data_IF_763333697494
#
_entry.id   IF_763333697494
#
_cell.length_a   1.000
_cell.length_b   1.000
_cell.length_c   1.000
_cell.angle_alpha   90.00
_cell.angle_beta   90.00
_cell.angle_gamma   90.00
#
_symmetry.space_group_name_H-M   'P 1'
#
loop_
_entity.id
_entity.type
_entity.pdbx_description
1 polymer ?
#
# COMPACT_ATOMS: atom_id res chain seq x y z
N UNK A 1 4.83 -3.89 -20.63
CA UNK A 1 4.93 -3.06 -22.21
C UNK A 1 4.18 -3.07 -23.00
N UNK A 2 3.58 -4.19 -23.39
CA UNK A 2 2.93 -4.27 -24.27
C UNK A 2 0.77 -4.29 -23.70
N UNK A 3 0.90 -4.88 -22.43
CA UNK A 3 -0.56 -4.73 -21.89
C UNK A 3 -1.12 -3.17 -21.86
N UNK A 4 0.24 -1.78 -21.32
CA UNK A 4 -0.52 -0.68 -21.20
C UNK A 4 -0.53 0.00 -22.49
N UNK A 5 -0.20 -0.11 -24.23
CA UNK A 5 -0.82 0.73 -25.29
C UNK A 5 -1.64 -0.37 -25.74
N UNK A 6 -2.09 -1.88 -25.19
CA UNK A 6 -3.55 -1.80 -25.42
C UNK A 6 -4.73 -0.96 -24.74
N UNK A 7 -4.48 -0.92 -23.40
CA UNK A 7 -5.39 0.06 -22.50
C UNK A 7 -5.25 1.60 -23.50
N UNK A 8 -4.39 2.20 -23.66
CA UNK A 8 -4.40 3.45 -24.44
C UNK A 8 -5.08 3.63 -25.58
N UNK A 9 -4.56 2.51 -26.27
CA UNK A 9 -5.79 2.75 -27.76
C UNK A 9 -7.29 1.86 -27.65
N UNK A 10 -7.43 1.40 -26.24
CA UNK A 10 -9.07 0.78 -25.82
C UNK A 10 -9.77 2.51 -25.44
N UNK A 11 -9.06 3.39 -24.53
CA UNK A 11 -9.38 4.41 -24.28
C UNK A 11 -9.81 5.29 -25.82
N UNK A 12 -8.77 5.64 -26.04
CA UNK A 12 -8.70 6.46 -27.17
C UNK A 12 -9.68 5.87 -28.58
N UNK A 13 -10.21 5.04 -28.29
CA UNK A 13 -10.99 4.21 -29.44
C UNK A 13 -11.90 4.43 -29.19
N UNK A 14 -12.63 4.48 -27.74
CA UNK A 14 -14.07 4.81 -26.94
C UNK A 14 -14.01 5.92 -26.64
N UNK A 15 -13.05 6.79 -26.76
CA UNK A 15 -13.66 8.33 -26.52
C UNK A 15 -13.59 9.12 -27.67
N UNK A 16 -12.75 9.15 -28.41
CA UNK A 16 -12.59 9.70 -29.63
C UNK A 16 -13.15 8.95 -30.49
N UNK A 17 -13.01 7.69 -30.97
CA UNK A 17 -14.06 7.10 -31.71
C UNK A 17 -15.75 6.73 -31.42
N UNK A 18 -16.17 6.18 -29.98
CA UNK A 18 -17.73 6.05 -29.98
C UNK A 18 -18.01 7.10 -29.59
N UNK A 19 -17.34 8.27 -29.06
CA UNK A 19 -18.44 9.41 -27.92
C UNK A 19 -18.11 10.47 -29.53
N UNK A 20 -17.18 10.60 -29.95
CA UNK A 20 -17.34 11.32 -31.03
C UNK A 20 -16.68 12.77 -31.05
N UNK A 21 -15.98 13.13 -29.72
CA UNK A 21 -15.55 14.11 -29.60
C UNK A 21 -13.95 14.32 -29.83
N UNK A 22 -13.86 15.92 -30.04
CA UNK A 22 -12.48 16.27 -30.08
C UNK A 22 -11.36 16.42 -29.47
N UNK A 23 -9.92 15.99 -29.95
CA UNK A 23 -8.99 15.86 -28.73
C UNK A 23 -8.77 17.23 -27.86
N UNK A 24 -9.27 18.31 -28.65
CA UNK A 24 -9.17 19.60 -28.59
C UNK A 24 -10.07 20.34 -27.29
N UNK A 25 -11.13 19.67 -26.57
CA UNK A 25 -12.19 19.63 -25.79
C UNK A 25 -11.46 18.95 -24.46
N UNK A 26 -11.45 20.09 -23.50
CA UNK A 26 -10.95 19.78 -21.98
C UNK A 26 -11.50 18.96 -21.60
N UNK A 27 -13.06 18.71 -21.75
CA UNK A 27 -13.70 17.55 -21.21
C UNK A 27 -13.56 16.25 -21.92
N UNK A 28 -12.99 16.02 -22.76
CA UNK A 28 -12.60 14.65 -23.77
C UNK A 28 -11.34 14.18 -23.22
N UNK A 29 -10.38 15.40 -23.19
CA UNK A 29 -8.81 15.01 -22.43
C UNK A 29 -9.55 14.65 -20.78
N UNK A 30 -9.96 14.73 -20.02
CA UNK A 30 -10.92 14.62 -18.86
C UNK A 30 -11.42 13.12 -18.47
N UNK A 31 -12.45 13.27 -19.59
CA UNK A 31 -12.50 11.83 -19.80
C UNK A 31 -11.69 10.76 -20.27
N UNK A 32 -10.95 11.15 -20.58
CA UNK A 32 -10.33 10.09 -21.42
C UNK A 32 -8.92 9.44 -20.34
N UNK A 33 -8.32 10.67 -19.85
CA UNK A 33 -7.88 10.33 -18.42
C UNK A 33 -8.27 9.49 -17.34
N UNK A 34 -9.65 9.65 -17.42
CA UNK A 34 -10.53 9.37 -15.98
C UNK A 34 -10.42 8.00 -16.53
N UNK A 35 -11.09 7.85 -17.71
CA UNK A 35 -11.48 5.94 -17.86
C UNK A 35 -10.17 5.56 -18.14
N UNK A 36 -8.68 5.73 -18.49
CA UNK A 36 -7.80 5.07 -18.55
C UNK A 36 -6.94 4.73 -17.66
N UNK A 37 -6.92 6.06 -16.63
CA UNK A 37 -6.40 5.68 -15.14
C UNK A 37 -7.29 5.01 -14.12
N UNK A 38 -8.30 4.95 -14.10
CA UNK A 38 -9.73 4.36 -13.28
C UNK A 38 -9.29 2.91 -14.03
N UNK A 39 -9.27 2.13 -15.43
CA UNK A 39 -9.18 0.93 -15.48
C UNK A 39 -8.02 0.66 -15.33
N UNK A 40 -6.68 1.16 -15.27
CA UNK A 40 -5.12 1.00 -15.14
C UNK A 40 -5.05 0.74 -13.86
N UNK A 41 -5.25 1.67 -12.68
CA UNK A 41 -5.14 1.73 -11.39
C UNK A 41 -6.02 0.25 -10.82
N UNK A 42 -7.59 0.20 -11.23
CA UNK A 42 -8.24 -0.77 -10.51
C UNK A 42 -7.18 -2.15 -10.96
N UNK A 43 -6.52 -2.40 -11.90
CA UNK A 43 -6.48 -3.55 -12.31
C UNK A 43 -4.90 -4.60 -11.93
N UNK A 44 -4.42 -2.52 -11.51
CA UNK A 44 -3.23 -3.06 -10.51
C UNK A 44 -3.31 -3.18 -9.31
N UNK A 45 -4.24 -3.00 -8.98
CA UNK A 45 -4.59 -2.42 -7.80
C UNK A 45 -4.98 -4.09 -7.52
N UNK A 46 -6.08 -4.85 -8.52
CA UNK A 46 -6.33 -6.15 -8.26
C UNK A 46 -5.84 -7.28 -8.28
N UNK A 47 -4.50 -7.17 -9.20
CA UNK A 47 -3.39 -7.93 -9.58
C UNK A 47 -2.27 -7.98 -7.91
N UNK A 48 -1.96 -6.77 -7.61
CA UNK A 48 -1.23 -6.30 -6.29
C UNK A 48 -1.83 -6.91 -5.30
N UNK A 49 -3.44 -7.14 -5.22
CA UNK A 49 -3.88 -7.31 -3.92
C UNK A 49 -4.19 -9.07 -3.99
N UNK A 50 -4.33 -9.67 -4.98
CA UNK A 50 -4.15 -10.62 -5.12
C UNK A 50 -2.93 -11.40 -4.73
N UNK A 51 -2.03 -11.24 -5.78
CA UNK A 51 -0.28 -11.58 -5.30
C UNK A 51 -0.17 -11.53 -3.90
N UNK A 52 -0.04 -10.40 -3.07
CA UNK A 52 -0.21 -10.18 -1.23
C UNK A 52 -0.92 -11.18 -0.90
N UNK A 53 -1.92 -11.48 -1.44
CA UNK A 53 -3.11 -12.05 -0.71
C UNK A 53 -2.58 -13.58 -0.88
N UNK A 54 -2.54 -14.42 -1.70
CA UNK A 54 -1.66 -15.21 -1.99
C UNK A 54 -0.22 -15.48 -1.50
N UNK A 55 0.52 -14.51 -1.30
CA UNK A 55 1.66 -14.66 -0.61
C UNK A 55 2.16 -14.97 0.99
N UNK A 56 0.47 -14.15 1.28
CA UNK A 56 -0.22 -14.18 2.74
C UNK A 56 -0.46 -15.79 2.77
N UNK A 57 -1.07 -16.46 2.16
CA UNK A 57 -1.39 -17.48 2.23
C UNK A 57 -0.52 -18.97 2.26
N UNK A 58 0.63 -18.04 1.55
CA UNK A 58 1.77 -19.16 2.44
C UNK A 58 3.00 -18.82 3.29
N UNK A 59 2.77 -17.66 3.90
CA UNK A 59 3.50 -16.97 5.11
C UNK A 59 2.84 -17.47 5.90
N UNK A 60 3.12 -18.45 6.34
CA UNK A 60 2.68 -18.94 7.34
C UNK A 60 2.46 -18.42 8.98
N UNK A 61 1.82 -18.00 9.77
CA UNK A 61 2.00 -17.24 10.86
C UNK A 61 2.49 -18.15 12.04
N UNK A 62 2.77 -19.25 12.23
CA UNK A 62 3.57 -20.30 12.72
C UNK A 62 5.24 -19.46 12.67
N UNK A 63 5.62 -19.22 11.67
CA UNK A 63 7.03 -18.52 11.26
C UNK A 63 7.24 -17.72 12.05
N UNK A 64 6.49 -16.60 11.71
CA UNK A 64 6.79 -15.31 12.32
C UNK A 64 6.22 -15.49 14.22
N UNK A 65 5.74 -16.55 14.45
CA UNK A 65 5.44 -16.91 16.18
C UNK A 65 6.77 -17.25 16.46
N UNK A 66 7.50 -18.28 16.20
CA UNK A 66 8.96 -19.31 15.94
C UNK A 66 10.05 -17.75 15.77
N UNK A 67 10.02 -16.41 15.21
CA UNK A 67 10.80 -15.99 15.22
C UNK A 67 10.43 -14.81 15.77
N UNK A 68 10.05 -14.47 16.55
CA UNK A 68 9.30 -13.30 17.38
C UNK A 68 8.64 -13.56 18.33
N UNK A 69 7.94 -14.60 18.76
CA UNK A 69 7.11 -15.45 19.78
C UNK A 69 8.13 -15.53 21.10
N UNK A 70 9.17 -14.48 21.65
CA UNK A 70 9.89 -15.42 23.00
C UNK A 70 11.24 -14.17 23.03
N UNK A 71 11.18 -13.00 21.98
CA UNK A 71 12.19 -12.25 22.20
C UNK A 71 11.72 -10.63 23.00
N UNK A 72 12.95 -10.18 23.63
CA UNK A 72 12.38 -9.45 24.58
C UNK A 72 12.29 -7.83 23.79
N UNK A 73 11.47 -7.03 24.24
CA UNK A 73 11.03 -5.67 23.86
C UNK A 73 12.57 -5.16 23.29
N UNK A 74 12.37 -4.31 22.18
CA UNK A 74 13.84 -3.91 21.61
C UNK A 74 13.86 -4.81 20.63
N UNK A 75 14.86 -5.95 20.54
CA UNK A 75 15.20 -7.09 19.82
C UNK A 75 14.01 -7.47 18.89
N UNK A 76 12.98 -7.18 19.36
CA UNK A 76 11.80 -8.39 18.52
C UNK A 76 11.14 -6.91 17.79
N UNK A 77 11.46 -5.60 17.97
CA UNK A 77 11.23 -4.25 17.19
C UNK A 77 12.13 -4.53 15.62
N UNK A 78 13.23 -4.23 16.37
CA UNK A 78 14.46 -4.64 15.46
C UNK A 78 14.12 -5.04 14.23
N UNK A 79 14.04 -6.68 15.05
CA UNK A 79 13.72 -7.49 13.59
C UNK A 79 12.09 -7.41 13.18
N UNK A 80 10.95 -7.06 13.77
CA UNK A 80 10.25 -6.22 13.07
C UNK A 80 9.84 -5.80 12.01
N UNK A 81 10.82 -4.86 12.50
CA UNK A 81 10.98 -3.35 11.26
C UNK A 81 12.09 -4.22 10.14
N UNK A 82 12.94 -4.58 10.35
CA UNK A 82 13.71 -5.77 9.46
C UNK A 82 12.90 -6.38 8.31
N UNK A 83 12.16 -7.00 8.93
CA UNK A 83 10.95 -8.08 8.66
C UNK A 83 9.56 -6.99 7.24
N UNK A 84 9.83 -5.84 7.82
CA UNK A 84 8.79 -4.94 7.34
C UNK A 84 9.48 -4.07 5.47
N UNK A 85 10.66 -3.96 5.97
CA UNK A 85 11.59 -3.71 4.46
C UNK A 85 10.58 -4.62 3.05
N UNK A 86 10.89 -5.90 2.87
CA UNK A 86 10.98 -6.77 2.00
C UNK A 86 9.30 -6.93 1.95
N UNK A 87 8.56 -6.55 2.54
CA UNK A 87 7.01 -6.55 2.62
C UNK A 87 6.11 -5.43 2.67
N UNK A 88 6.11 -4.30 1.36
CA UNK A 88 5.30 -3.80 1.74
C UNK A 88 3.89 -3.71 1.79
N UNK A 89 3.48 -3.74 2.72
CA UNK A 89 1.84 -3.99 3.03
C UNK A 89 1.18 -2.47 2.81
N UNK A 90 0.09 -2.61 1.78
CA UNK A 90 -0.65 -1.64 1.74
C UNK A 90 -1.45 -1.61 3.43
N UNK A 91 -2.01 -0.59 3.29
CA UNK A 91 -3.17 -0.55 4.63
C UNK A 91 -4.53 -1.58 4.49
N UNK A 92 -4.59 -2.13 3.31
CA UNK A 92 -5.81 -2.87 3.25
C UNK A 92 -4.93 -4.61 3.86
N UNK A 93 -4.07 -4.54 3.68
CA UNK A 93 -3.36 -5.87 4.25
C UNK A 93 -2.72 -5.81 5.85
N UNK A 94 -2.26 -4.52 6.18
CA UNK A 94 -1.85 -4.06 7.79
C UNK A 94 -2.55 -4.49 8.60
N UNK A 95 -4.06 -4.65 8.51
CA UNK A 95 -5.02 -5.03 9.26
C UNK A 95 -5.35 -6.32 9.68
N UNK A 96 -5.16 -7.39 8.79
CA UNK A 96 -4.95 -8.68 9.04
C UNK A 96 -3.83 -9.15 9.71
N UNK A 97 -3.25 -8.75 8.95
CA UNK A 97 -1.76 -9.01 9.57
C UNK A 97 -1.34 -8.59 11.17
N UNK A 98 -1.81 -7.59 11.30
CA UNK A 98 -1.52 -6.68 13.12
C UNK A 98 -2.74 -8.05 13.72
N UNK A 99 -3.80 -8.25 13.56
CA UNK A 99 -4.90 -9.18 14.06
C UNK A 99 -3.94 -10.73 13.90
N UNK A 100 -3.18 -11.23 13.47
CA UNK A 100 -3.07 -12.51 12.99
C UNK A 100 -1.23 -12.41 14.01
N UNK A 101 -1.06 -11.49 14.41
CA UNK A 101 0.28 -10.98 15.27
C UNK A 101 0.16 -11.00 16.48
N UNK A 102 -1.30 -10.11 16.94
CA UNK A 102 -1.85 -10.16 18.50
C UNK A 102 -2.37 -11.51 18.67
N UNK A 103 -3.22 -12.33 17.50
CA UNK A 103 -3.39 -13.73 18.16
C UNK A 103 -2.44 -14.67 18.34
N UNK A 104 -0.84 -14.05 17.55
CA UNK A 104 0.11 -15.50 17.81
C UNK A 104 0.64 -14.97 19.51
N UNK A 105 0.14 -13.75 20.31
CA UNK A 105 0.62 -13.28 21.35
C UNK A 105 2.05 -12.66 21.26
N UNK A 106 2.37 -11.68 20.23
CA UNK A 106 3.82 -11.25 19.88
C UNK A 106 3.38 -9.46 20.84
N UNK A 107 4.18 -9.07 21.16
CA UNK A 107 3.96 -8.14 22.19
C UNK A 107 3.88 -6.82 21.14
N UNK A 108 3.15 -5.99 21.71
CA UNK A 108 1.71 -5.18 20.56
C UNK A 108 3.03 -3.92 20.02
N UNK A 109 3.79 -3.38 20.87
CA UNK A 109 5.13 -2.04 20.40
C UNK A 109 5.68 -2.77 19.31
N UNK A 110 6.27 -4.70 19.08
CA UNK A 110 7.10 -5.40 18.27
C UNK A 110 6.27 -5.44 17.03
N UNK A 111 4.81 -5.62 17.13
CA UNK A 111 3.91 -5.34 15.74
C UNK A 111 3.46 -4.29 15.04
N UNK A 112 3.68 -2.96 16.44
CA UNK A 112 3.77 -1.61 15.19
C UNK A 112 4.94 -1.58 14.71
N UNK A 113 6.20 -1.88 15.22
CA UNK A 113 7.61 -1.84 14.31
C UNK A 113 7.59 -2.32 13.15
N UNK A 114 6.64 -3.83 13.08
CA UNK A 114 6.70 -4.05 11.58
C UNK A 114 5.54 -3.15 10.91
N UNK A 115 3.88 -2.57 11.30
CA UNK A 115 3.68 -2.03 10.36
C UNK A 115 4.08 -0.82 9.92
N UNK A 116 4.75 -0.02 10.96
CA UNK A 116 5.21 1.37 10.43
C UNK A 116 6.47 1.67 9.24
N UNK A 117 7.37 0.33 9.86
CA UNK A 117 8.26 -0.16 9.06
C UNK A 117 7.81 -0.69 7.27
N UNK A 118 7.19 -1.20 7.04
CA UNK A 118 5.98 -1.93 5.80
C UNK A 118 5.92 -0.68 4.93
N UNK A 119 5.07 0.27 5.03
CA UNK A 119 4.75 1.12 4.48
C UNK A 119 5.70 2.07 3.85
N UNK A 120 6.45 2.41 5.01
CA UNK A 120 7.79 3.52 5.03
C UNK A 120 8.77 3.29 4.32
N UNK A 121 9.08 2.16 4.01
CA UNK A 121 10.33 1.51 3.55
C UNK A 121 10.15 0.50 2.77
N UNK A 122 9.98 1.30 1.38
CA UNK A 122 9.75 0.24 0.16
C UNK A 122 10.77 0.08 -1.40
N UNK A 123 10.91 -1.14 -1.22
CA UNK A 123 11.68 -1.39 -2.28
C UNK A 123 11.70 -0.70 -3.55
N UNK A 124 10.97 -0.18 -4.57
CA UNK A 124 10.51 0.79 -4.96
C UNK A 124 11.12 1.95 -5.08
N UNK A 125 10.86 2.86 -3.66
CA UNK A 125 11.37 4.18 -3.45
C UNK A 125 12.99 3.92 -3.08
N UNK A 126 13.14 2.70 -2.43
CA UNK A 126 14.84 2.43 -2.76
C UNK A 126 16.05 2.62 -4.10
N UNK A 127 14.79 1.65 -4.96
CA UNK A 127 15.58 1.74 -6.08
C UNK A 127 15.52 3.10 -6.86
N UNK A 128 14.09 4.01 -6.42
CA UNK A 128 14.16 5.15 -7.22
C UNK A 128 15.46 6.46 -6.48
N UNK A 129 15.25 6.37 -5.30
CA UNK A 129 16.36 6.77 -4.70
C UNK A 129 18.15 6.72 -5.23
N UNK A 130 18.15 5.74 -4.89
CA UNK A 130 19.57 5.49 -5.26
C UNK A 130 19.81 5.41 -7.10
N UNK A 131 19.19 5.12 -7.80
CA UNK A 131 19.07 6.13 -8.81
C UNK A 131 19.05 7.44 -9.28
N UNK A 132 18.48 8.51 -8.32
CA UNK A 132 18.51 9.98 -8.72
C UNK A 132 19.10 10.25 -8.17
N UNK A 133 19.48 10.20 -6.14
CA UNK A 133 20.33 10.63 -5.17
C UNK A 133 21.83 9.92 -5.11
N UNK A 134 21.97 8.50 -5.50
CA UNK A 134 22.99 8.01 -5.02
C UNK A 134 22.23 7.14 -3.44
N UNK A 135 24.10 6.55 -3.19
CA UNK A 135 23.72 5.75 -1.69
C UNK A 135 23.78 6.58 -0.51
N UNK A 136 24.43 7.39 -0.63
CA UNK A 136 24.09 8.49 0.90
C UNK A 136 22.43 8.53 1.39
N UNK A 137 22.00 9.18 0.05
CA UNK A 137 20.38 9.75 0.66
C UNK A 137 19.59 8.46 0.77
N UNK A 138 19.52 7.31 -0.05
CA UNK A 138 18.64 6.17 0.14
C UNK A 138 19.45 5.12 1.74
N UNK A 139 20.69 5.25 2.36
CA UNK A 139 21.12 5.06 3.54
C UNK A 139 20.52 5.43 4.60
N UNK A 140 20.46 6.51 4.10
CA UNK A 140 19.99 7.92 5.00
C UNK A 140 18.34 7.46 5.53
N UNK A 141 17.54 7.69 4.19
CA UNK A 141 16.11 6.77 4.17
C UNK A 141 15.51 5.94 4.50
N UNK A 142 16.70 4.67 4.64
CA UNK A 142 16.37 3.46 5.79
C UNK A 142 16.77 3.32 7.13
N UNK A 143 17.91 4.53 7.38
CA UNK A 143 18.49 4.82 8.57
C UNK A 143 17.07 5.50 9.08
N UNK A 144 16.82 6.40 8.82
CA UNK A 144 15.81 7.27 9.52
C UNK A 144 14.10 6.46 9.48
N UNK A 145 14.23 5.49 8.33
CA UNK A 145 12.80 5.00 8.49
C UNK A 145 12.68 3.89 9.62
N UNK A 146 14.10 3.30 9.73
CA UNK A 146 13.72 2.12 10.65
C UNK A 146 13.69 2.87 12.32
N UNK A 147 14.79 3.75 12.74
CA UNK A 147 14.40 4.37 13.57
C UNK A 147 13.49 5.00 14.00
N UNK A 148 12.58 5.19 13.40
CA UNK A 148 11.38 6.10 13.40
C UNK A 148 10.36 4.91 13.91
N UNK A 149 10.30 3.43 13.10
CA UNK A 149 9.73 2.01 12.79
C UNK A 149 10.09 2.09 14.42
N UNK A 150 11.40 1.78 14.77
CA UNK A 150 11.60 0.53 15.91
C UNK A 150 11.83 1.68 17.24
N UNK A 151 11.74 3.15 17.35
CA UNK A 151 11.12 4.29 18.56
C UNK A 151 9.86 3.88 18.63
N UNK A 152 9.05 4.12 17.52
CA UNK A 152 7.63 4.32 17.70
C UNK A 152 6.94 2.84 17.89
N UNK A 153 7.55 1.93 18.11
CA UNK A 153 7.32 1.18 18.39
C UNK A 153 7.43 0.57 19.80
N UNK A 154 8.67 0.93 20.48
CA UNK A 154 9.33 0.86 21.81
C UNK A 154 8.12 1.80 22.84
N UNK A 155 7.76 2.76 21.82
CA UNK A 155 6.85 3.66 22.66
C UNK A 155 5.64 3.37 22.94
N UNK A 156 4.64 2.50 21.90
CA UNK A 156 3.72 1.99 21.49
C UNK A 156 3.87 0.98 22.84
N UNK A 157 4.61 0.24 23.05
CA UNK A 157 4.85 -1.22 23.83
C UNK A 157 5.31 -1.13 25.07
N UNK A 158 6.01 0.52 25.09
CA UNK A 158 5.90 0.89 26.91
C UNK A 158 4.47 1.14 27.56
N UNK A 159 3.35 1.63 26.33
CA UNK A 159 2.24 2.38 26.91
C UNK A 159 1.53 1.22 27.61
N UNK A 160 1.67 -0.22 27.09
CA UNK A 160 0.80 -1.19 28.02
C UNK A 160 -0.51 -1.02 27.20
N UNK A 161 -0.48 -0.69 26.17
CA UNK A 161 -1.88 -0.80 25.49
C UNK A 161 -2.68 -2.18 24.76
N UNK A 162 -2.35 -2.94 25.39
CA UNK A 162 -2.65 -4.63 25.41
C UNK A 162 -3.95 -4.93 25.25
N UNK A 163 -4.90 -3.77 26.94
CA UNK A 163 -5.39 -3.80 27.40
C UNK A 163 -6.44 -3.44 26.27
N UNK A 164 -6.72 -2.06 25.85
CA UNK A 164 -7.34 -1.08 24.79
C UNK A 164 -7.74 -1.91 23.08
N UNK A 165 -6.99 -3.54 23.25
CA UNK A 165 -7.28 -3.59 21.73
C UNK A 165 -8.49 -4.64 21.77
N UNK A 166 -9.31 -4.44 21.32
CA UNK A 166 -11.13 -4.96 21.18
C UNK A 166 -10.86 -6.72 21.05
N UNK A 167 -12.09 -6.81 22.63
CA UNK A 167 -11.99 -8.58 23.02
C UNK A 167 -11.97 -9.46 21.79
N UNK A 168 -13.20 -8.79 20.94
CA UNK A 168 -13.35 -9.85 19.69
C UNK A 168 -11.45 -9.64 18.56
N UNK A 169 -10.56 -9.36 18.71
CA UNK A 169 -9.06 -9.78 18.62
C UNK A 169 -8.66 -11.05 19.64
N UNK A 170 -8.72 -10.76 21.09
CA UNK A 170 -8.63 -12.02 21.29
C UNK A 170 -9.52 -13.46 21.46
N UNK A 171 -10.46 -13.39 21.16
CA UNK A 171 -11.98 -14.36 20.92
C UNK A 171 -11.54 -14.50 19.75
N UNK A 172 -11.26 -14.36 18.54
CA UNK A 172 -10.00 -14.54 17.05
C UNK A 172 -9.09 -15.70 17.19
N UNK A 173 -8.61 -15.09 18.16
CA UNK A 173 -7.32 -15.90 18.77
C UNK A 173 -7.64 -17.20 19.18
N UNK A 174 -8.67 -17.69 20.03
CA UNK A 174 -9.06 -19.35 20.68
C UNK A 174 -9.25 -19.93 19.08
N UNK A 175 -9.63 -19.10 17.93
CA UNK A 175 -10.57 -20.00 17.06
C UNK A 175 -9.59 -19.99 15.95
N UNK A 176 -8.56 -19.37 16.00
CA UNK A 176 -7.40 -19.38 14.65
C UNK A 176 -6.10 -20.60 15.12
N UNK A 177 -6.96 -21.66 15.77
CA UNK A 177 -6.20 -22.78 15.92
C UNK A 177 -5.81 -23.49 13.90
N UNK A 178 -4.72 -23.60 13.60
CA UNK A 178 -4.19 -23.65 12.35
C UNK A 178 -5.35 -24.87 11.55
N UNK A 179 -6.58 -24.36 10.69
CA UNK A 179 -6.88 -25.38 9.71
C UNK A 179 -6.03 -25.55 8.71
N UNK A 180 -5.38 -26.70 8.37
CA UNK A 180 -4.50 -26.51 7.25
C UNK A 180 -5.12 -25.97 5.98
N UNK A 181 -5.01 -25.16 5.62
CA UNK A 181 -6.00 -24.68 4.10
C UNK A 181 -5.43 -25.80 3.39
N UNK A 182 -6.39 -26.48 2.34
CA UNK A 182 -6.17 -26.98 1.12
C UNK A 182 -5.72 -25.89 -0.12
N UNK A 183 -4.81 -26.42 -0.75
CA UNK A 183 -4.08 -25.23 -2.04
C UNK A 183 -5.30 -24.49 -2.54
N UNK A 184 -6.27 -25.10 -3.25
CA UNK A 184 -7.68 -24.87 -3.19
C UNK A 184 -8.65 -23.50 -2.45
N UNK A 185 -8.25 -23.72 -1.35
CA UNK A 185 -9.35 -23.44 -0.57
C UNK A 185 -8.46 -21.88 -0.09
N UNK A 186 -7.06 -21.93 -0.20
CA UNK A 186 -6.31 -20.52 -0.42
C UNK A 186 -6.60 -19.88 -1.68
N UNK A 187 -6.54 -20.61 -2.54
CA UNK A 187 -6.65 -19.59 -3.74
C UNK A 187 -8.20 -19.03 -3.97
N UNK A 188 -9.29 -19.63 -3.58
CA UNK A 188 -10.94 -19.02 -3.31
C UNK A 188 -10.47 -18.01 -2.28
N UNK A 189 -10.05 -18.37 -1.13
CA UNK A 189 -9.93 -17.25 -0.14
C UNK A 189 -8.86 -16.04 -0.88
N UNK A 190 -8.01 -16.05 -1.41
CA UNK A 190 -7.14 -15.03 -2.01
C UNK A 190 -7.91 -14.40 -3.30
N UNK A 191 -8.75 -15.08 -4.14
CA UNK A 191 -9.89 -14.51 -4.75
C UNK A 191 -11.10 -13.68 -3.93
N UNK A 192 -11.51 -14.01 -2.91
CA UNK A 192 -12.63 -13.45 -2.51
C UNK A 192 -12.31 -12.41 -2.12
N UNK A 193 -11.53 -12.71 -1.10
CA UNK A 193 -10.31 -11.41 -0.33
C UNK A 193 -10.33 -10.23 -1.55
N UNK A 194 -9.32 -10.42 -2.59
CA UNK A 194 -8.97 -9.85 -3.76
C UNK A 194 -10.42 -8.71 -3.78
N UNK A 195 -11.51 -9.70 -4.26
CA UNK A 195 -12.49 -8.74 -4.62
C UNK A 195 -13.33 -7.42 -4.01
N UNK A 196 -13.75 -8.45 -2.41
CA UNK A 196 -13.96 -7.93 -1.37
C UNK A 196 -13.19 -6.23 -0.98
N UNK A 197 -11.94 -6.32 -0.90
CA UNK A 197 -11.06 -4.98 -1.31
C UNK A 197 -11.10 -4.28 -1.91
N UNK A 198 -11.03 -5.04 -3.27
CA UNK A 198 -11.44 -3.97 -4.83
C UNK A 198 -12.77 -3.17 -4.53
N UNK A 199 -13.71 -3.96 -4.48
CA UNK A 199 -15.10 -3.46 -4.28
C UNK A 199 -15.33 -2.43 -2.98
N UNK A 200 -14.31 -2.75 -1.65
CA UNK A 200 -14.30 -1.25 -0.81
C UNK A 200 -13.75 0.12 -1.59
N UNK A 201 -12.51 -0.24 -1.73
CA UNK A 201 -11.44 0.83 -2.04
C UNK A 201 -11.89 1.28 -3.48
N UNK A 202 -12.56 0.69 -4.76
CA UNK A 202 -12.82 1.12 -5.53
C UNK A 202 -13.66 2.62 -6.11
N UNK A 203 -14.66 2.60 -4.87
CA UNK A 203 -15.39 4.11 -5.08
C UNK A 203 -14.89 5.17 -4.73
N UNK A 204 -13.58 5.18 -3.63
CA UNK A 204 -12.77 6.10 -2.86
C UNK A 204 -11.73 6.51 -4.29
N UNK A 205 -11.13 5.51 -4.95
CA UNK A 205 -10.34 5.56 -5.78
C UNK A 205 -10.83 6.07 -7.06
N UNK A 206 -11.86 5.74 -7.87
CA UNK A 206 -12.44 5.99 -8.91
C UNK A 206 -13.20 8.37 -8.21
N UNK A 207 -13.20 8.58 -7.42
CA UNK A 207 -14.01 9.55 -6.58
C UNK A 207 -12.42 10.49 -6.98
N UNK A 208 -10.93 10.28 -6.47
CA UNK A 208 -10.29 10.59 -6.38
C UNK A 208 -9.37 10.71 -7.88
N UNK A 209 -9.53 9.30 -8.62
CA UNK A 209 -9.18 9.65 -10.01
C UNK A 209 -10.24 10.73 -10.60
N UNK A 210 -11.58 10.87 -10.57
CA UNK A 210 -12.32 11.61 -10.54
C UNK A 210 -12.21 12.90 -10.59
N UNK A 211 -11.46 13.64 -9.46
CA UNK A 211 -10.94 14.74 -8.77
C UNK A 211 -10.18 15.08 -9.60
N UNK A 212 -8.85 14.26 -9.87
CA UNK A 212 -7.83 14.03 -10.80
C UNK A 212 -7.58 14.41 -12.24
N UNK A 213 -8.77 13.91 -12.97
CA UNK A 213 -9.28 13.90 -14.28
C UNK A 213 -10.01 15.32 -14.66
N UNK A 214 -10.54 15.63 -13.71
CA UNK A 214 -10.92 17.00 -13.78
C UNK A 214 -9.83 18.13 -13.49
N UNK A 215 -8.65 18.27 -12.50
CA UNK A 215 -8.18 18.60 -13.08
C UNK A 215 -6.87 18.49 -14.03
N UNK A 216 -6.90 17.91 -14.96
CA UNK A 216 -5.71 17.52 -15.75
C UNK A 216 -6.48 18.12 -16.79
N UNK A 217 -7.55 17.85 -17.54
CA UNK A 217 -8.31 18.38 -17.93
C UNK A 217 -8.61 19.71 -17.96
N UNK A 218 -8.84 20.82 -17.04
CA UNK A 218 -8.89 21.95 -16.97
C UNK A 218 -7.91 22.95 -16.71
N UNK A 219 -6.88 22.38 -15.68
CA UNK A 219 -5.60 23.03 -15.18
C UNK A 219 -4.64 23.24 -16.69
N UNK A 220 -4.33 24.32 -17.25
CA UNK A 220 -3.07 24.27 -18.18
C UNK A 220 -1.63 24.43 -17.14
N UNK A 221 -1.06 24.07 -17.90
CA UNK A 221 0.28 23.77 -17.75
C UNK A 221 1.31 25.09 -17.59
N UNK A 222 0.53 25.87 -18.34
CA UNK A 222 1.10 27.22 -17.89
C UNK A 222 0.93 28.28 -16.33
N UNK A 223 -0.39 27.72 -16.55
CA UNK A 223 -1.30 27.97 -15.13
C UNK A 223 0.10 27.92 -13.74
N UNK A 224 0.26 26.42 -13.75
CA UNK A 224 0.86 25.88 -13.02
C UNK A 224 2.47 26.49 -13.05
N UNK A 225 2.88 26.70 -13.70
CA UNK A 225 4.18 27.20 -14.00
C UNK A 225 4.52 28.56 -13.76
N UNK A 226 3.27 29.68 -14.25
CA UNK A 226 3.61 31.14 -13.62
C UNK A 226 3.26 31.03 -12.13
N UNK A 227 2.35 30.29 -11.39
CA UNK A 227 2.25 30.26 -9.80
C UNK A 227 3.48 30.06 -9.04
N UNK A 228 4.28 28.29 -9.46
CA UNK A 228 5.71 27.83 -9.38
C UNK A 228 6.82 28.61 -9.94
N UNK A 229 6.33 29.47 -10.63
CA UNK A 229 7.94 30.77 -11.46
C UNK A 229 8.15 31.47 -10.43
N UNK A 230 9.74 31.84 -11.00
CA UNK A 230 10.34 32.41 -9.38
C UNK A 230 10.53 33.74 -9.14
N UNK A 231 8.93 34.28 -9.84
CA UNK A 231 8.72 35.56 -8.74
C UNK A 231 7.46 34.95 -7.59
N UNK A 232 7.48 33.83 -7.10
CA UNK A 232 7.00 33.46 -6.31
C UNK A 232 7.64 33.00 -4.75
N UNK A 233 7.60 33.52 -3.88
CA UNK A 233 8.22 33.69 -2.61
C UNK A 233 7.80 32.36 -1.74
N UNK A 234 6.57 31.50 -2.23
CA UNK A 234 6.19 30.23 -1.76
C UNK A 234 6.63 29.34 -2.79
N UNK A 235 7.49 29.04 -3.61
CA UNK A 235 7.68 28.29 -4.53
C UNK A 235 9.35 28.02 -4.16
N UNK A 236 9.55 26.63 -3.78
CA UNK A 236 10.81 25.77 -3.60
C UNK A 236 11.82 26.22 -4.50
N UNK A 237 12.78 26.98 -4.25
CA UNK A 237 13.87 27.05 -5.22
C UNK A 237 14.38 25.81 -5.76
#
# INVERSE_FOLDING_TARGET
MISMGLLEEFSGWFVYGVLGMRPADALAQALDFFIYDSIKVLLLLAVMIFLVSVARAFITRKRIREMLGGKKEGVGNILAALLGIPTPFCSCSAVPIFMGFVEAGIPLGVTFSFLIASPMINEVAIALLLGMFGWEVTALYIGAGLIIAIVAGIIIGRLGLEGEVEEFVHARAKKAKGKKMRWKERLLHAKMQTVRMVRKVAPYMLLGIGVGAFIHGFVPVGMLADIAGKDNPLAVP
#
